data_IF_729289801599
#
_entry.id   IF_729289801599
#
_cell.length_a   1.000
_cell.length_b   1.000
_cell.length_c   1.000
_cell.angle_alpha   90.00
_cell.angle_beta   90.00
_cell.angle_gamma   90.00
#
_symmetry.space_group_name_H-M   'P 1'
#
loop_
_entity.id
_entity.type
_entity.pdbx_description
1 polymer ?
#
# COMPACT_ATOMS: atom_id res chain seq x y z
N UNK A 1 0.34 -5.00 -3.19
CA UNK A 1 0.36 -4.27 -2.07
C UNK A 1 0.45 -3.08 -1.79
N UNK A 2 -0.25 -2.13 -2.51
CA UNK A 2 -1.00 -0.78 -2.88
C UNK A 2 -3.08 -1.22 -2.11
N UNK A 3 -3.18 -2.08 -2.15
CA UNK A 3 -4.50 -2.67 -1.81
C UNK A 3 -4.31 -3.26 -0.27
N UNK A 4 -3.50 -3.57 0.53
CA UNK A 4 -2.84 -4.05 1.41
C UNK A 4 -2.77 -2.72 2.82
N UNK A 5 -2.57 -1.94 1.82
CA UNK A 5 -1.98 -0.66 2.40
C UNK A 5 -3.09 0.43 2.64
N UNK A 6 -4.58 0.21 1.65
CA UNK A 6 -5.31 1.05 1.08
C UNK A 6 -6.00 1.33 2.55
N UNK A 7 -6.24 0.38 3.44
CA UNK A 7 -7.06 0.61 5.06
C UNK A 7 -6.15 1.74 5.58
N UNK A 8 -4.99 1.40 6.01
CA UNK A 8 -4.03 2.67 6.51
C UNK A 8 -4.41 3.95 5.63
N UNK A 9 -4.03 3.69 4.49
CA UNK A 9 -4.06 4.96 3.78
C UNK A 9 -5.49 5.84 3.52
N UNK A 10 -6.29 5.04 4.11
CA UNK A 10 -7.88 5.89 4.31
C UNK A 10 -7.82 6.34 5.87
N UNK A 11 -7.46 5.59 6.66
CA UNK A 11 -7.44 6.66 8.27
C UNK A 11 -6.37 7.54 8.20
N UNK A 12 -5.60 7.67 7.42
CA UNK A 12 -4.18 8.90 7.53
C UNK A 12 -4.84 10.17 7.28
N UNK A 13 -5.78 9.12 5.53
CA UNK A 13 -6.55 10.66 4.72
C UNK A 13 -7.79 11.26 5.92
N UNK A 14 -8.63 10.62 6.34
CA UNK A 14 -9.76 10.96 6.72
C UNK A 14 -9.57 11.39 7.89
N UNK A 15 -9.12 10.66 9.02
CA UNK A 15 -8.75 10.87 10.55
C UNK A 15 -7.58 11.48 10.91
N UNK A 16 -6.29 11.80 10.20
CA UNK A 16 -5.20 12.19 9.95
C UNK A 16 -4.16 11.10 11.02
N UNK A 17 -4.92 10.48 11.57
CA UNK A 17 -4.32 8.99 12.65
C UNK A 17 -4.14 7.82 11.54
N UNK A 18 -3.32 7.13 12.45
CA UNK A 18 -3.26 5.64 12.09
C UNK A 18 -4.05 4.96 13.45
N UNK A 19 -4.48 4.01 13.33
CA UNK A 19 -5.10 2.86 14.13
C UNK A 19 -4.41 1.60 13.81
N UNK A 20 -4.64 0.86 15.14
CA UNK A 20 -4.07 -0.10 15.08
C UNK A 20 -4.36 -1.38 13.79
N UNK A 21 -5.84 -0.95 13.73
CA UNK A 21 -6.71 -1.95 12.53
C UNK A 21 -5.95 -2.04 11.61
N UNK A 22 -4.93 -1.51 10.61
CA UNK A 22 -3.82 -1.73 9.65
C UNK A 22 -3.28 -2.28 9.95
N UNK A 23 -2.39 -3.30 11.31
CA UNK A 23 -1.50 -4.18 11.42
C UNK A 23 -0.78 -4.74 10.68
N UNK A 24 -1.90 -5.82 10.35
CA UNK A 24 -2.24 -7.57 9.52
C UNK A 24 -1.62 -7.15 8.19
N UNK A 25 -2.13 -6.36 7.69
CA UNK A 25 -1.71 -5.47 6.29
C UNK A 25 -0.58 -4.95 6.33
N UNK A 26 -0.25 -4.26 7.15
CA UNK A 26 1.13 -3.98 6.88
C UNK A 26 2.39 -4.82 7.13
N UNK A 27 2.16 -5.87 8.07
CA UNK A 27 2.87 -6.96 8.02
C UNK A 27 2.76 -7.79 6.51
N UNK A 28 1.88 -8.38 6.44
CA UNK A 28 1.74 -9.04 4.70
C UNK A 28 2.57 -7.84 3.86
N UNK A 29 2.38 -6.64 3.82
CA UNK A 29 2.54 -5.79 2.86
C UNK A 29 4.33 -5.58 3.01
N UNK A 30 4.95 -5.19 4.34
CA UNK A 30 6.30 -5.44 4.74
C UNK A 30 7.01 -7.55 3.97
N UNK A 31 6.47 -8.20 4.45
CA UNK A 31 6.67 -9.46 4.19
C UNK A 31 7.15 -9.82 2.70
N UNK A 32 5.81 -9.08 1.49
CA UNK A 32 5.45 -9.52 -0.01
C UNK A 32 7.09 -8.37 -0.20
N UNK A 33 7.08 -7.44 0.42
CA UNK A 33 8.02 -5.86 0.21
C UNK A 33 9.53 -7.37 -0.20
N UNK A 34 10.08 -7.89 1.50
CA UNK A 34 10.72 -8.57 1.87
C UNK A 34 11.25 -9.64 1.01
N UNK A 35 10.07 -10.80 0.53
CA UNK A 35 10.50 -11.19 -0.45
C UNK A 35 10.53 -11.16 -1.79
N UNK A 36 10.19 -9.77 -2.26
CA UNK A 36 10.32 -9.37 -3.55
C UNK A 36 11.97 -8.13 -3.53
N UNK A 37 12.60 -8.18 -2.55
CA UNK A 37 13.72 -7.69 -2.70
C UNK A 37 15.04 -8.92 -2.59
N UNK A 38 14.68 -10.05 -1.75
CA UNK A 38 15.25 -11.20 -1.00
C UNK A 38 15.34 -12.13 -2.33
N UNK A 39 14.04 -12.78 -2.33
CA UNK A 39 14.05 -13.90 -2.57
C UNK A 39 13.83 -13.89 -4.43
N UNK A 40 13.33 -12.76 -5.19
CA UNK A 40 12.60 -11.96 -6.17
C UNK A 40 14.18 -11.65 -7.39
N UNK A 41 14.90 -10.72 -6.11
CA UNK A 41 15.68 -9.79 -6.92
C UNK A 41 15.03 -8.46 -7.53
N UNK A 42 14.19 -8.24 -7.12
CA UNK A 42 13.66 -7.31 -7.54
C UNK A 42 14.28 -5.59 -7.15
N UNK A 43 14.87 -5.69 -6.69
CA UNK A 43 15.62 -4.33 -6.25
C UNK A 43 16.57 -3.30 -7.32
N UNK A 44 16.60 -2.94 -7.88
CA UNK A 44 17.66 -1.81 -9.07
C UNK A 44 18.71 -2.07 -7.83
N UNK A 45 18.93 -1.27 -6.89
CA UNK A 45 20.34 -1.17 -6.55
C UNK A 45 21.03 -2.53 -5.78
N UNK A 46 20.40 -3.96 -5.44
CA UNK A 46 20.97 -4.68 -5.21
C UNK A 46 20.93 -5.36 -6.56
N UNK A 47 20.35 -5.71 -7.15
CA UNK A 47 20.47 -6.18 -8.61
C UNK A 47 19.99 -7.88 -8.65
N UNK A 48 20.09 -8.68 -9.62
CA UNK A 48 18.84 -9.90 -9.47
C UNK A 48 19.78 -10.83 -8.94
N UNK A 49 19.72 -10.68 -7.39
CA UNK A 49 20.70 -11.68 -6.72
C UNK A 49 19.27 -11.98 -5.55
N UNK A 50 19.56 -13.32 -5.36
CA UNK A 50 18.29 -14.02 -4.44
C UNK A 50 19.66 -14.07 -3.09
N UNK A 51 18.70 -13.71 -1.90
CA UNK A 51 19.38 -13.75 -0.45
C UNK A 51 18.58 -14.63 0.23
N UNK A 52 17.59 -15.04 -0.48
CA UNK A 52 16.71 -16.36 0.76
C UNK A 52 17.45 -17.30 0.81
N UNK A 53 17.82 -17.74 1.54
CA UNK A 53 17.91 -18.75 2.41
C UNK A 53 17.24 -19.57 1.66
N UNK A 54 17.10 -20.70 0.87
CA UNK A 54 16.63 -21.77 0.22
C UNK A 54 16.14 -22.15 1.28
N UNK A 55 14.59 -22.70 1.73
CA UNK A 55 13.95 -23.34 2.68
C UNK A 55 14.48 -24.69 2.40
N UNK A 56 15.53 -24.94 3.14
CA UNK A 56 15.73 -26.44 3.14
C UNK A 56 15.59 -26.69 4.79
N UNK A 57 14.38 -27.10 4.88
CA UNK A 57 13.80 -27.93 5.83
C UNK A 57 13.93 -26.84 7.52
N UNK A 58 12.76 -25.83 7.84
CA UNK A 58 12.93 -25.01 8.65
C UNK A 58 12.91 -26.44 9.99
N UNK A 59 12.89 -27.26 9.88
CA UNK A 59 12.60 -28.58 10.98
C UNK A 59 14.03 -28.73 11.32
N UNK A 60 15.08 -28.88 10.52
CA UNK A 60 16.20 -29.36 10.23
C UNK A 60 17.38 -28.51 11.29
N UNK A 61 16.79 -27.34 10.76
CA UNK A 61 17.14 -26.10 11.69
C UNK A 61 16.81 -25.78 12.79
N UNK A 62 15.76 -25.78 13.07
CA UNK A 62 15.13 -26.23 14.83
C UNK A 62 15.78 -27.28 15.37
N UNK A 63 15.90 -28.39 15.03
CA UNK A 63 17.14 -29.36 15.37
C UNK A 63 18.13 -29.13 15.51
N UNK A 64 19.02 -28.77 14.99
CA UNK A 64 20.44 -28.47 14.97
C UNK A 64 21.04 -27.38 15.57
N UNK A 65 20.37 -26.33 15.95
CA UNK A 65 20.56 -25.35 16.60
C UNK A 65 21.89 -24.57 15.92
N UNK A 66 21.53 -24.75 14.76
CA UNK A 66 22.51 -23.77 14.04
C UNK A 66 22.84 -22.10 14.30
N UNK A 67 24.08 -21.78 14.14
CA UNK A 67 23.67 -20.47 13.86
C UNK A 67 23.47 -19.98 12.69
N UNK A 68 22.87 -18.55 12.80
CA UNK A 68 22.40 -17.89 11.47
C UNK A 68 23.68 -17.25 10.87
N UNK A 69 24.45 -17.69 10.38
CA UNK A 69 25.36 -17.34 9.37
C UNK A 69 24.26 -16.04 8.44
N UNK A 70 24.78 -15.14 8.70
CA UNK A 70 24.53 -14.27 7.70
C UNK A 70 25.17 -14.36 6.13
N UNK A 71 24.55 -14.48 5.22
CA UNK A 71 25.39 -14.47 4.15
C UNK A 71 25.16 -13.55 3.39
N UNK A 72 24.86 -12.02 4.01
CA UNK A 72 25.36 -11.29 3.28
C UNK A 72 26.00 -10.35 4.59
N UNK A 73 26.76 -9.46 3.85
CA UNK A 73 27.49 -8.35 4.77
C UNK A 73 26.87 -7.41 5.22
N UNK A 74 26.89 -6.76 6.45
CA UNK A 74 25.90 -6.00 6.82
C UNK A 74 25.62 -4.69 6.09
N UNK A 75 26.52 -4.18 4.97
CA UNK A 75 26.11 -3.40 4.47
C UNK A 75 25.11 -3.31 3.39
N UNK A 76 25.21 -4.80 2.74
CA UNK A 76 24.14 -5.46 2.07
C UNK A 76 22.90 -5.67 2.83
N UNK A 77 22.62 -5.93 3.87
CA UNK A 77 21.43 -6.12 4.64
C UNK A 77 20.74 -4.82 4.67
N UNK A 78 21.63 -3.92 5.17
CA UNK A 78 20.88 -2.50 5.44
C UNK A 78 20.33 -1.90 4.22
N UNK A 79 21.33 -1.87 2.61
CA UNK A 79 20.67 -2.32 1.67
C UNK A 79 19.40 -2.41 1.37
N UNK A 80 19.38 -4.13 1.67
CA UNK A 80 17.96 -4.47 1.41
C UNK A 80 16.69 -4.18 2.61
N UNK A 81 16.99 -3.75 3.62
CA UNK A 81 16.16 -3.42 4.71
C UNK A 81 15.65 -2.02 3.71
N UNK A 82 16.08 -0.93 3.59
CA UNK A 82 16.49 0.70 2.42
C UNK A 82 15.37 0.16 1.75
N UNK A 83 15.83 -0.84 1.03
CA UNK A 83 14.76 -0.94 -0.38
C UNK A 83 13.02 -1.51 0.04
N UNK A 84 13.34 -2.24 0.63
CA UNK A 84 12.06 -3.01 0.91
C UNK A 84 11.19 -1.79 1.99
N UNK A 85 11.79 -0.77 2.82
CA UNK A 85 10.97 0.72 3.03
C UNK A 85 10.74 1.13 2.01
N UNK A 86 11.27 1.75 1.37
CA UNK A 86 11.45 2.59 -0.39
C UNK A 86 9.99 1.51 -1.08
N UNK A 87 10.12 0.58 -1.39
CA UNK A 87 8.87 -0.40 -2.04
C UNK A 87 7.67 -0.36 -0.97
N UNK A 88 7.29 0.06 0.33
CA UNK A 88 6.50 -0.03 1.70
C UNK A 88 5.78 1.52 1.08
N UNK A 89 6.62 2.23 1.44
CA UNK A 89 6.16 3.38 1.17
C UNK A 89 6.15 4.21 -0.59
N UNK A 90 6.90 3.75 -0.88
CA UNK A 90 6.03 4.14 -2.41
C UNK A 90 4.45 3.84 -3.28
N UNK A 91 4.17 2.39 -2.51
CA UNK A 91 2.85 1.71 -2.38
C UNK A 91 1.84 2.26 -1.74
N UNK A 92 2.42 2.80 -0.19
CA UNK A 92 1.57 3.54 0.33
C UNK A 92 1.63 4.66 -0.05
N UNK A 93 1.91 5.53 -0.35
CA UNK A 93 1.90 7.07 -1.06
C UNK A 93 1.17 6.68 -2.51
N UNK A 94 1.35 5.70 -3.01
CA UNK A 94 0.20 5.13 -4.36
C UNK A 94 -1.02 4.95 -3.98
N UNK A 95 -1.21 4.66 -2.91
CA UNK A 95 -2.76 4.35 -2.18
C UNK A 95 -3.41 5.31 -1.43
N UNK A 96 -2.55 6.38 -0.96
CA UNK A 96 -3.11 7.55 -0.16
C UNK A 96 -3.36 8.30 -1.69
N UNK A 97 -2.63 8.67 -2.70
CA UNK A 97 -2.94 9.51 -3.83
C UNK A 97 -4.05 8.74 -4.61
N UNK A 98 -4.45 7.84 -4.68
CA UNK A 98 -5.38 7.28 -5.33
C UNK A 98 -6.89 7.45 -4.22
N UNK A 99 -6.76 7.10 -3.13
CA UNK A 99 -8.15 7.77 -2.39
C UNK A 99 -8.12 9.28 -1.95
N UNK A 100 -7.35 10.08 -2.41
CA UNK A 100 -7.22 11.26 -2.04
C UNK A 100 -8.32 12.04 -3.49
N UNK A 101 -8.01 11.46 -4.28
CA UNK A 101 -8.46 11.71 -5.59
C UNK A 101 -9.75 11.33 -5.97
N UNK A 102 -10.40 10.33 -4.84
CA UNK A 102 -11.43 9.30 -4.86
C UNK A 102 -12.69 10.46 -3.35
N UNK A 103 -11.96 11.10 -2.72
CA UNK A 103 -11.94 10.95 -1.27
C UNK A 103 -13.63 11.55 -0.92
N UNK A 104 -13.88 12.37 -2.10
CA UNK A 104 -15.49 12.09 -1.83
C UNK A 104 -16.45 10.36 -2.05
N UNK A 105 -16.25 9.96 -2.91
CA UNK A 105 -16.49 8.97 -2.93
C UNK A 105 -15.92 7.75 -1.89
N UNK A 106 -14.87 7.96 -1.57
CA UNK A 106 -14.44 7.42 -0.32
C UNK A 106 -15.66 7.23 1.13
N UNK A 107 -15.63 8.69 1.43
CA UNK A 107 -16.65 9.20 2.06
C UNK A 107 -18.19 9.13 2.20
N UNK A 108 -18.50 8.84 0.64
CA UNK A 108 -20.07 8.56 0.58
C UNK A 108 -19.95 6.84 0.83
N UNK A 109 -19.38 6.18 0.18
CA UNK A 109 -19.42 5.13 0.68
C UNK A 109 -19.26 4.07 1.99
N UNK A 110 -18.15 4.91 2.86
CA UNK A 110 -18.28 4.81 3.84
C UNK A 110 -19.94 5.04 5.21
N UNK A 111 -20.57 6.39 4.55
CA UNK A 111 -21.38 6.68 5.33
C UNK A 111 -22.78 5.29 4.91
N UNK A 112 -22.61 4.81 3.52
CA UNK A 112 -23.57 4.26 3.53
C UNK A 112 -23.52 2.68 4.06
N UNK A 113 -21.99 2.25 4.18
CA UNK A 113 -21.65 1.07 4.11
C UNK A 113 -21.85 0.84 5.86
N UNK A 114 -21.91 2.32 7.18
CA UNK A 114 -22.20 2.29 8.17
C UNK A 114 -23.70 2.49 8.09
N UNK A 115 -24.66 2.79 7.39
CA UNK A 115 -25.68 2.64 7.35
C UNK A 115 -26.22 0.85 7.21
N UNK A 116 -25.76 0.50 6.08
CA UNK A 116 -26.10 -1.07 6.03
C UNK A 116 -25.91 -1.70 6.67
N UNK A 117 -25.02 -1.39 7.26
CA UNK A 117 -23.91 -2.51 8.04
C UNK A 117 -23.27 -3.25 7.03
N UNK A 118 -23.48 -4.18 5.97
CA UNK A 118 -22.87 -4.99 4.70
C UNK A 118 -23.79 -4.69 3.36
N UNK A 119 -22.71 -4.90 2.71
CA UNK A 119 -22.93 -4.51 1.01
C UNK A 119 -22.10 -5.60 0.52
N UNK A 120 -22.74 -6.51 -0.64
CA UNK A 120 -22.55 -7.36 -1.26
C UNK A 120 -21.42 -6.79 -2.25
N UNK A 121 -20.32 -8.04 -2.60
CA UNK A 121 -19.10 -7.30 -3.51
C UNK A 121 -19.66 -6.77 -4.72
N UNK A 122 -20.97 -7.05 -6.04
CA UNK A 122 -21.57 -6.96 -6.66
C UNK A 122 -22.06 -5.43 -6.41
N UNK A 123 -23.03 -4.91 -5.22
CA UNK A 123 -23.30 -3.86 -5.08
C UNK A 123 -22.17 -3.02 -4.89
N UNK A 124 -20.83 -3.24 -4.09
CA UNK A 124 -20.06 -2.57 -3.67
C UNK A 124 -19.25 -1.59 -5.06
N UNK A 125 -19.06 -2.95 -5.99
CA UNK A 125 -18.79 -2.34 -7.08
C UNK A 125 -19.76 -2.05 -8.90
N UNK A 126 -20.54 -1.72 -8.36
CA UNK A 126 -21.81 -0.98 -9.11
C UNK A 126 -21.30 0.44 -8.20
N UNK A 127 -21.46 0.81 -7.23
CA UNK A 127 -21.49 1.87 -6.29
C UNK A 127 -20.53 2.64 -6.48
N UNK A 128 -19.04 2.14 -6.17
CA UNK A 128 -18.12 2.63 -6.78
C UNK A 128 -17.73 3.17 -8.38
N UNK A 129 -18.31 2.12 -9.33
CA UNK A 129 -18.40 3.07 -10.26
C UNK A 129 -19.11 4.16 -10.62
N UNK A 130 -20.16 4.52 -9.93
CA UNK A 130 -21.34 5.33 -9.76
C UNK A 130 -20.81 6.24 -9.53
N UNK A 131 -20.62 6.56 -8.08
CA UNK A 131 -19.24 7.43 -7.29
C UNK A 131 -18.64 8.05 -7.99
N UNK A 132 -17.70 7.46 -8.74
CA UNK A 132 -16.44 7.92 -9.43
C UNK A 132 -16.81 8.29 -11.52
N UNK A 133 -17.90 8.18 -11.49
CA UNK A 133 -18.20 8.52 -12.89
C UNK A 133 -18.74 10.20 -12.09
N UNK A 134 -19.62 10.31 -11.05
CA UNK A 134 -19.99 11.39 -10.74
C UNK A 134 -19.12 12.08 -10.06
N UNK A 135 -17.49 11.94 -10.17
CA UNK A 135 -16.72 12.51 -9.85
C UNK A 135 -15.63 13.00 -10.64
N UNK A 136 -16.03 12.64 -11.60
CA UNK A 136 -15.21 13.18 -12.90
C UNK A 136 -16.44 13.91 -13.88
N UNK A 137 -17.35 13.76 -14.05
CA UNK A 137 -18.34 14.78 -14.56
C UNK A 137 -18.13 16.25 -13.70
N UNK A 138 -18.35 15.97 -12.75
CA UNK A 138 -18.30 17.50 -11.32
C UNK A 138 -16.84 17.90 -11.62
N UNK A 139 -15.46 17.57 -11.93
CA UNK A 139 -14.50 17.81 -12.33
C UNK A 139 -14.25 19.13 -13.48
N UNK A 140 -14.64 18.25 -15.09
CA UNK A 140 -15.24 18.74 -16.11
C UNK A 140 -15.89 20.03 -16.45
N UNK A 141 -17.09 19.92 -15.45
CA UNK A 141 -18.23 21.12 -15.43
C UNK A 141 -17.51 22.09 -14.14
N UNK A 142 -16.53 22.45 -13.71
CA UNK A 142 -15.84 22.99 -12.67
C UNK A 142 -15.45 23.90 -13.81
N UNK A 143 -15.55 25.29 -13.86
CA UNK A 143 -15.41 26.01 -14.81
C UNK A 143 -13.98 26.54 -14.31
N UNK A 144 -13.40 26.83 -15.09
CA UNK A 144 -11.65 27.61 -14.95
C UNK A 144 -11.97 29.05 -14.62
N UNK A 145 -12.37 29.49 -13.35
CA UNK A 145 -13.02 30.61 -12.75
C UNK A 145 -11.52 30.80 -11.60
N UNK A 146 -10.41 30.60 -12.64
CA UNK A 146 -9.19 31.59 -11.80
C UNK A 146 -8.04 32.05 -12.57
N UNK A 147 -8.30 32.39 -14.24
CA UNK A 147 -7.27 32.94 -14.47
C UNK A 147 -8.02 34.61 -15.15
N UNK A 148 -8.65 35.21 -14.12
CA UNK A 148 -8.70 36.22 -14.52
C UNK A 148 -8.09 37.48 -13.35
N UNK A 149 -7.49 37.07 -12.41
CA UNK A 149 -7.06 37.49 -11.28
C UNK A 149 -5.55 38.15 -11.36
N UNK A 150 -4.87 38.01 -12.38
CA UNK A 150 -3.88 38.39 -12.65
C UNK A 150 -3.51 39.57 -13.89
N UNK A 151 -4.30 40.72 -13.87
CA UNK A 151 -3.97 41.56 -14.83
C UNK A 151 -4.92 42.69 -14.58
N UNK A 152 -4.29 43.90 -13.57
CA UNK A 152 -3.64 44.83 -13.08
C UNK A 152 -3.00 44.98 -12.32
#
# INVERSE_FOLDING_TARGET
MAVLLGGRAAEELVFGEVTTGAQNDLQQATALARRMVEEFGMSPRLGPVALALDGQAPFLRQALVLPEERRCSEAYARLADDEVKAIVERNHQRAKGLLAAHESALRALAAELKAKEVMEGRELKERIAALTADARVRMEEAPAANAEAHSL
#
